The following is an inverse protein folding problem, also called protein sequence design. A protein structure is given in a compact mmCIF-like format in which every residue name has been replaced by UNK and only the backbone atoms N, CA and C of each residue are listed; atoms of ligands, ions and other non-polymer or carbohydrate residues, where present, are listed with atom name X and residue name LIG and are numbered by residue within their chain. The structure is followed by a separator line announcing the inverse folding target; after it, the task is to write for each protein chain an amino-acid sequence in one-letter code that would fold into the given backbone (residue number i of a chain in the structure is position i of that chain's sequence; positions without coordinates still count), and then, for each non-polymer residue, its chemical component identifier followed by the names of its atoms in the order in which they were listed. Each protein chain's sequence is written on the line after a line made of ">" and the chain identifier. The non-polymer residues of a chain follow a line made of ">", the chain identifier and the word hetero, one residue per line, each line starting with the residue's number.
data_IF_279062091907
#
_entry.id   IF_279062091907
#
_cell.length_a   1.000
_cell.length_b   1.000
_cell.length_c   1.000
_cell.angle_alpha   90.00
_cell.angle_beta   90.00
_cell.angle_gamma   90.00
#
_symmetry.space_group_name_H-M   'P 1'
#
loop_
_entity.id
_entity.type
_entity.pdbx_description
1 polymer ?
#
# COMPACT_ATOMS: atom_id res chain seq x y z
N UNK A 1 -8.50 28.07 -3.39
CA UNK A 1 -9.87 27.05 -2.90
C UNK A 1 -9.44 25.82 -3.97
N UNK A 2 -10.07 26.02 -4.64
CA UNK A 2 -10.68 25.61 -5.97
C UNK A 2 -9.45 24.74 -6.35
N UNK A 3 -8.18 24.72 -5.93
CA UNK A 3 -7.06 24.16 -6.58
C UNK A 3 -6.60 22.47 -5.70
N UNK A 4 -7.46 22.29 -4.51
CA UNK A 4 -7.30 21.24 -4.29
C UNK A 4 -8.04 20.06 -4.35
N UNK A 5 -9.52 21.21 -4.52
CA UNK A 5 -10.29 19.78 -5.42
C UNK A 5 -10.62 19.26 -6.55
N UNK A 6 -9.38 20.28 -7.14
CA UNK A 6 -8.69 19.87 -9.02
C UNK A 6 -7.85 18.63 -8.55
N UNK A 7 -7.12 19.04 -8.08
CA UNK A 7 -5.82 17.99 -7.48
C UNK A 7 -6.71 16.66 -7.22
N UNK A 8 -7.59 16.66 -6.55
CA UNK A 8 -8.52 15.48 -5.93
C UNK A 8 -9.23 14.87 -7.18
N UNK A 9 -9.71 15.55 -8.24
CA UNK A 9 -10.19 15.09 -9.33
C UNK A 9 -9.84 14.73 -10.21
N UNK A 10 -8.00 14.63 -10.41
CA UNK A 10 -7.08 13.55 -11.16
C UNK A 10 -7.21 12.42 -10.63
N UNK A 11 -7.58 12.08 -9.45
CA UNK A 11 -7.72 10.85 -8.95
C UNK A 11 -8.66 10.07 -8.79
N UNK A 12 -8.88 9.00 -9.44
CA UNK A 12 -9.98 7.96 -9.69
C UNK A 12 -10.91 7.77 -8.63
N UNK A 13 -9.85 7.64 -7.36
CA UNK A 13 -10.25 7.38 -6.13
C UNK A 13 -9.60 8.07 -4.68
N UNK A 14 -10.55 8.55 -4.12
CA UNK A 14 -10.23 8.81 -3.04
C UNK A 14 -9.34 8.32 -1.67
N UNK A 15 -7.86 8.99 -1.56
CA UNK A 15 -7.36 8.27 -0.95
C UNK A 15 -7.57 8.33 0.98
N UNK A 16 -7.23 7.24 1.72
CA UNK A 16 -7.60 7.69 3.32
C UNK A 16 -6.25 7.34 4.06
N UNK A 17 -5.81 8.30 4.65
CA UNK A 17 -4.71 7.72 5.41
C UNK A 17 -4.88 6.92 6.72
N UNK A 18 -4.29 5.73 6.56
CA UNK A 18 -4.38 5.01 7.57
C UNK A 18 -2.85 4.40 8.43
N UNK A 19 -2.50 4.09 8.97
CA UNK A 19 -1.70 3.00 9.71
C UNK A 19 -2.10 2.16 10.16
N UNK A 20 -1.31 0.63 9.54
CA UNK A 20 -1.40 -0.58 9.32
C UNK A 20 -0.35 -1.21 9.06
N UNK A 21 0.29 -2.11 9.89
CA UNK A 21 1.62 -2.98 9.52
C UNK A 21 1.07 -4.08 8.75
N UNK A 22 2.03 -4.35 8.15
CA UNK A 22 2.41 -5.43 6.63
C UNK A 22 3.50 -5.97 6.54
N UNK A 23 3.54 -6.96 5.84
CA UNK A 23 4.43 -7.60 5.14
C UNK A 23 4.50 -7.90 3.44
N UNK A 24 5.59 -8.19 2.95
CA UNK A 24 5.95 -8.22 1.40
C UNK A 24 6.81 -9.47 0.93
N UNK A 25 6.54 -9.72 -0.23
CA UNK A 25 7.23 -10.54 -0.95
C UNK A 25 7.78 -10.02 -2.23
N UNK A 26 8.65 -9.64 -2.55
CA UNK A 26 8.78 -9.65 -3.83
C UNK A 26 9.05 -10.36 -5.04
N UNK A 27 8.35 -9.97 -5.98
CA UNK A 27 8.18 -10.98 -6.85
C UNK A 27 8.40 -12.47 -6.60
N UNK A 28 10.00 -12.74 -7.30
CA UNK A 28 10.59 -14.01 -7.64
C UNK A 28 10.97 -14.58 -6.40
N UNK A 29 11.21 -13.97 -5.04
CA UNK A 29 11.80 -14.87 -4.11
C UNK A 29 11.07 -14.56 -3.00
N UNK A 30 10.22 -15.89 -2.71
CA UNK A 30 9.00 -16.07 -2.23
C UNK A 30 9.39 -16.46 -0.92
N UNK A 31 10.54 -16.73 -0.59
CA UNK A 31 11.07 -17.13 0.85
C UNK A 31 11.59 -15.81 2.03
N UNK A 32 11.40 -14.36 1.50
CA UNK A 32 11.81 -13.59 2.18
C UNK A 32 10.57 -12.29 2.72
N UNK A 33 10.17 -12.76 3.46
CA UNK A 33 9.01 -11.28 3.71
C UNK A 33 9.74 -10.81 4.45
N UNK A 34 9.16 -9.02 4.23
CA UNK A 34 9.72 -7.70 5.16
C UNK A 34 8.77 -7.11 5.77
N UNK A 35 9.20 -6.73 6.58
CA UNK A 35 7.71 -5.59 7.15
C UNK A 35 7.75 -4.37 6.07
N UNK A 36 6.41 -3.75 6.51
CA UNK A 36 6.26 -2.33 5.80
C UNK A 36 4.79 -1.38 6.69
N UNK A 37 4.99 -0.45 6.11
CA UNK A 37 3.86 -0.14 7.18
C UNK A 37 2.54 0.45 5.71
N UNK A 38 1.75 0.31 5.68
CA UNK A 38 0.51 0.77 4.72
C UNK A 38 -0.13 2.11 5.50
N UNK A 39 0.01 3.51 4.35
CA UNK A 39 0.04 4.27 5.02
C UNK A 39 -0.91 4.99 4.69
N UNK A 40 -1.62 4.51 3.52
CA UNK A 40 -2.95 5.60 2.94
C UNK A 40 -3.60 4.58 1.93
N UNK A 41 -4.93 4.11 1.91
CA UNK A 41 -5.40 3.32 1.14
C UNK A 41 -6.52 3.98 -0.26
N UNK A 42 -6.93 3.32 -1.32
CA UNK A 42 -7.95 4.05 -1.79
C UNK A 42 -8.75 2.39 -2.56
N UNK A 43 -9.31 3.05 -3.42
CA UNK A 43 -10.06 1.69 -4.12
C UNK A 43 -9.30 1.23 -4.65
N UNK A 44 -8.00 1.70 -5.76
CA UNK A 44 -7.05 1.22 -6.55
C UNK A 44 -5.80 0.97 -5.82
N UNK A 45 -5.50 1.16 -4.66
CA UNK A 45 -4.40 0.31 -4.72
C UNK A 45 -4.24 1.30 -2.86
N UNK A 46 -2.86 0.79 -2.72
CA UNK A 46 -2.08 1.36 -1.29
C UNK A 46 -0.98 2.78 -1.57
N UNK A 47 -1.04 3.10 -0.14
CA UNK A 47 0.52 4.07 -0.06
C UNK A 47 1.44 2.84 1.05
N UNK A 48 2.58 2.60 0.46
CA UNK A 48 3.25 2.08 1.49
C UNK A 48 4.71 3.00 2.27
N UNK A 49 5.10 2.88 3.13
CA UNK A 49 6.27 3.13 3.56
C UNK A 49 7.35 1.77 3.74
N UNK A 50 8.23 1.91 3.11
CA UNK A 50 9.52 0.66 3.65
C UNK A 50 10.88 1.14 3.71
N UNK A 51 11.54 0.15 4.96
CA UNK A 51 13.13 0.38 5.35
C UNK A 51 13.81 -0.43 4.30
N UNK A 52 14.45 0.40 2.88
CA UNK A 52 15.22 -0.51 2.49
C UNK A 52 16.36 0.16 2.06
N UNK A 53 17.37 -0.45 1.86
CA UNK A 53 18.96 -0.01 1.38
C UNK A 53 18.58 0.32 0.04
N UNK A 54 18.00 -0.29 -0.47
CA UNK A 54 18.22 -0.07 -2.22
C UNK A 54 16.77 0.17 -3.00
N UNK A 55 16.37 0.53 -3.39
CA UNK A 55 15.02 1.31 -4.25
C UNK A 55 14.37 -0.42 -5.27
N UNK A 56 13.07 -0.45 -4.71
CA UNK A 56 12.63 -1.77 -5.43
C UNK A 56 12.15 -1.00 -6.61
N UNK A 57 12.03 -1.25 -7.62
CA UNK A 57 12.04 -1.56 -9.06
C UNK A 57 10.93 -0.85 -8.85
N UNK A 58 10.45 0.01 -9.59
CA UNK A 58 8.85 0.58 -10.64
C UNK A 58 8.34 -0.88 -11.26
N UNK A 59 7.29 -1.36 -11.16
CA UNK A 59 6.75 -2.40 -11.79
C UNK A 59 7.24 -3.60 -11.14
N UNK A 60 7.53 -3.72 -10.15
CA UNK A 60 7.94 -4.74 -9.34
C UNK A 60 6.64 -5.71 -9.05
N UNK A 61 6.16 -6.69 -8.65
CA UNK A 61 5.02 -7.26 -8.15
C UNK A 61 5.58 -7.54 -6.87
N UNK A 62 4.35 -7.41 -6.18
CA UNK A 62 4.54 -7.26 -4.28
C UNK A 62 3.11 -8.46 -4.05
N UNK A 63 3.55 -9.24 -3.46
CA UNK A 63 2.89 -10.03 -2.42
C UNK A 63 2.69 -9.27 -0.89
N UNK A 64 1.47 -9.21 -0.74
CA UNK A 64 1.24 -8.63 0.64
C UNK A 64 0.64 -9.38 1.54
N UNK A 65 0.50 -9.38 2.77
CA UNK A 65 -0.28 -9.53 3.82
C UNK A 65 -0.31 -8.13 4.68
N UNK A 66 -1.92 -7.93 4.85
CA UNK A 66 -1.43 -6.52 5.90
C UNK A 66 -2.36 -7.13 6.90
N UNK A 67 -1.91 -6.61 8.06
CA UNK A 67 -2.57 -7.27 9.63
C UNK A 67 -3.69 -5.67 9.84
N UNK A 68 -5.18 -6.50 10.13
CA UNK A 68 -6.06 -5.74 10.33
C UNK A 68 -6.74 -6.05 11.92
N UNK A 69 -6.05 -5.39 13.04
CA UNK A 69 -6.54 -6.11 13.94
C UNK A 69 -7.73 -6.51 14.61
N UNK A 70 -8.61 -6.07 13.57
CA UNK A 70 -10.28 -7.03 13.71
C UNK A 70 -10.33 -7.98 13.30
N UNK A 71 -9.55 -8.74 12.53
CA UNK A 71 -9.45 -10.07 11.88
C UNK A 71 -8.32 -10.73 12.17
N UNK A 72 -9.09 -12.03 12.04
CA UNK A 72 -7.60 -13.23 12.66
C UNK A 72 -7.18 -13.22 11.41
N UNK A 73 -7.28 -13.46 10.40
CA UNK A 73 -6.15 -13.50 9.04
C UNK A 73 -5.91 -12.41 8.50
N UNK A 74 -4.44 -12.46 7.94
CA UNK A 74 -4.46 -11.30 7.48
C UNK A 74 -5.11 -10.92 5.92
N UNK A 75 -5.03 -9.70 5.38
CA UNK A 75 -6.02 -9.25 4.51
C UNK A 75 -4.36 -9.95 3.54
N UNK A 76 -4.80 -10.29 1.78
CA UNK A 76 -4.00 -10.71 1.13
C UNK A 76 -4.05 -10.02 -0.07
N UNK A 77 -2.95 -9.29 -0.89
CA UNK A 77 -3.33 -8.50 -2.26
C UNK A 77 -1.69 -8.79 -2.60
N UNK A 78 -2.17 -8.24 -3.77
CA UNK A 78 -0.86 -8.64 -4.92
C UNK A 78 -1.18 -7.56 -5.74
N UNK A 79 -0.01 -6.68 -5.71
CA UNK A 79 -0.33 -6.21 -6.25
C UNK A 79 1.06 -5.26 -6.83
N UNK A 80 1.34 -4.43 -8.24
CA UNK A 80 2.27 -3.52 -8.76
C UNK A 80 3.20 -2.42 -8.51
N UNK A 81 4.07 -1.89 -7.43
CA UNK A 81 4.65 -0.69 -7.31
C UNK A 81 4.37 0.09 -8.45
N UNK A 82 4.23 1.18 -8.46
CA UNK A 82 3.77 2.09 -9.28
C UNK A 82 5.06 3.37 -9.06
N UNK A 83 5.10 3.49 -8.41
CA UNK A 83 6.23 4.81 -7.59
C UNK A 83 6.79 4.75 -6.84
N UNK A 84 7.91 4.91 -6.32
CA UNK A 84 8.60 4.95 -5.12
C UNK A 84 9.57 6.24 -4.83
N UNK A 85 9.84 6.72 -4.05
CA UNK A 85 10.89 7.93 -3.47
C UNK A 85 11.21 7.89 -2.31
N UNK A 86 12.49 8.06 -2.13
CA UNK A 86 12.96 7.98 -0.84
C UNK A 86 12.88 9.15 0.12
N UNK A 87 12.57 9.11 0.96
CA UNK A 87 12.25 10.06 2.23
C UNK A 87 13.81 10.69 2.21
N UNK A 88 13.55 11.83 3.19
CA UNK A 88 15.08 12.79 2.85
C UNK A 88 15.97 12.32 3.35
N UNK A 89 16.21 11.48 4.60
CA UNK A 89 16.95 11.20 5.12
C UNK A 89 17.69 9.57 5.08
N UNK A 90 17.47 9.19 3.90
CA UNK A 90 17.59 8.11 3.93
C UNK A 90 17.30 6.63 3.55
N UNK A 91 17.23 5.80 4.40
CA UNK A 91 17.26 4.36 4.44
C UNK A 91 15.39 4.06 3.86
N UNK A 92 14.48 5.25 4.05
CA UNK A 92 13.02 5.23 4.31
C UNK A 92 12.81 5.58 3.07
N UNK A 93 11.71 4.36 2.53
CA UNK A 93 11.05 4.92 1.07
C UNK A 93 9.83 4.93 1.34
N UNK A 94 9.07 5.92 0.49
CA UNK A 94 7.66 5.16 0.41
C UNK A 94 6.87 4.80 -1.15
N UNK A 95 5.99 4.54 -1.53
CA UNK A 95 5.82 4.05 -2.39
C UNK A 95 4.53 3.74 -2.72
N UNK A 96 3.68 3.81 -4.01
CA UNK A 96 2.44 3.59 -4.19
C UNK A 96 2.47 1.94 -4.84
N UNK A 97 1.58 1.36 -4.39
CA UNK A 97 1.23 0.06 -5.36
C UNK A 97 -0.16 0.00 -5.94
N UNK A 98 -0.50 -0.62 -6.39
CA UNK A 98 -1.75 -0.67 -7.62
C UNK A 98 -1.96 -2.14 -7.23
N UNK A 99 -3.41 -2.17 -6.33
CA UNK A 99 -4.20 -3.45 -7.01
C UNK A 99 -4.05 -4.02 -7.93
N UNK A 100 -3.86 -5.57 -8.26
CA UNK A 100 -3.68 -5.80 -9.41
C UNK A 100 -4.60 -7.49 -9.38
N UNK A 101 -4.82 -8.00 -7.93
CA UNK A 101 -5.40 -8.68 -7.22
C UNK A 101 -5.66 -8.91 -5.99
N UNK A 102 -7.05 -8.74 -5.55
CA UNK A 102 -7.15 -8.66 -4.32
C UNK A 102 -8.76 -9.12 -4.29
N UNK A 103 -9.04 -9.73 -2.81
CA UNK A 103 -10.42 -10.04 -2.84
C UNK A 103 -11.24 -9.42 -2.77
N UNK A 104 -12.41 -9.17 -3.10
CA UNK A 104 -13.48 -8.34 -2.84
C UNK A 104 -13.91 -7.66 -1.34
N UNK A 105 -13.90 -9.37 -0.46
CA UNK A 105 -14.20 -8.70 0.87
C UNK A 105 -12.97 -8.43 1.69
N UNK A 106 -11.78 -8.54 1.34
CA UNK A 106 -10.19 -8.03 1.94
C UNK A 106 -10.73 -6.53 1.53
N UNK A 107 -10.70 -6.24 -0.14
CA UNK A 107 -11.50 -4.98 -0.19
C UNK A 107 -11.93 -4.13 0.76
N UNK A 108 -12.77 -4.82 0.75
CA UNK A 108 -13.96 -4.28 1.67
C UNK A 108 -13.43 -3.86 3.22
N UNK A 109 -12.72 -5.34 3.40
CA UNK A 109 -12.07 -5.05 5.09
C UNK A 109 -11.46 -3.79 4.73
N UNK A 110 -10.14 -3.09 4.01
CA UNK A 110 -9.44 -2.55 4.29
C UNK A 110 -10.15 -0.68 4.15
N UNK A 111 -11.05 -0.77 3.43
CA UNK A 111 -11.63 0.36 3.54
C UNK A 111 -12.56 0.58 4.66
N UNK A 112 -13.20 -0.23 4.71
CA UNK A 112 -13.98 -0.05 6.21
C UNK A 112 -13.35 0.44 7.11
N UNK A 113 -11.63 -0.15 7.39
CA UNK A 113 -11.04 0.79 8.52
C UNK A 113 -10.39 1.94 8.04
N UNK A 114 -10.77 1.40 6.73
CA UNK A 114 -9.93 3.03 6.73
C UNK A 114 -10.90 4.38 6.84
N UNK A 115 -12.22 4.04 6.51
CA UNK A 115 -13.36 4.42 6.79
C UNK A 115 -13.80 5.11 8.31
N UNK A 116 -13.41 4.03 8.91
CA UNK A 116 -13.50 4.46 10.25
C UNK A 116 -12.55 4.61 11.18
N UNK A 117 -11.70 5.56 10.42
CA UNK A 117 -10.05 5.32 11.18
C UNK A 117 -9.84 6.82 10.60
#
# INVERSE_FOLDING_TARGET
>A
MIDTAKTEDKRKSRRFAIDLSAKYLLGENPKEWKGCAIINISREGLGIEVYLKEKIPVGTTLKMEITVSAKEKPVKVIGILMWINGLKEGMDFIGGVRFTNIDSEDKWTLMDYAYDN
#
